data_IF_331583574289
#
_entry.id   IF_331583574289
#
_cell.length_a   1.000
_cell.length_b   1.000
_cell.length_c   1.000
_cell.angle_alpha   90.00
_cell.angle_beta   90.00
_cell.angle_gamma   90.00
#
_symmetry.space_group_name_H-M   'P 1'
#
loop_
_entity.id
_entity.type
_entity.pdbx_description
1 polymer ?
#
# COMPACT_ATOMS: atom_id res chain seq x y z
N UNK A 1 -21.11 23.57 19.83
CA UNK A 1 -21.69 23.00 18.33
C UNK A 1 -22.23 24.45 17.49
N UNK A 2 -21.66 25.60 17.49
CA UNK A 2 -22.14 26.38 16.61
C UNK A 2 -21.58 27.26 15.80
N UNK A 3 -20.92 26.13 15.27
CA UNK A 3 -19.83 26.79 13.97
C UNK A 3 -19.93 26.16 12.70
N UNK A 4 -20.61 25.00 12.57
CA UNK A 4 -20.59 23.89 11.50
C UNK A 4 -21.88 24.79 10.15
N UNK A 5 -21.22 24.97 8.82
CA UNK A 5 -22.15 25.66 8.16
C UNK A 5 -23.23 24.77 7.96
N UNK A 6 -24.20 24.85 7.69
CA UNK A 6 -25.27 24.22 7.36
C UNK A 6 -25.48 23.85 6.28
N UNK A 7 -25.17 22.09 6.08
CA UNK A 7 -24.89 20.95 5.66
C UNK A 7 -26.48 20.91 4.89
N UNK A 8 -26.28 21.93 3.46
CA UNK A 8 -27.07 22.09 2.48
C UNK A 8 -27.38 20.33 1.84
N UNK A 9 -28.43 19.59 1.56
CA UNK A 9 -28.98 18.22 1.29
C UNK A 9 -28.21 17.13 1.88
N UNK A 10 -29.58 16.49 2.93
CA UNK A 10 -29.84 15.12 3.25
C UNK A 10 -29.20 14.47 1.99
N UNK A 11 -28.54 14.00 1.25
CA UNK A 11 -28.09 13.31 0.46
C UNK A 11 -28.75 11.91 0.80
N UNK A 12 -29.98 11.51 0.14
CA UNK A 12 -30.74 9.70 0.45
C UNK A 12 -29.61 9.24 0.51
N UNK A 13 -29.45 8.38 1.70
CA UNK A 13 -28.26 7.61 2.55
C UNK A 13 -28.10 6.34 1.32
N UNK A 14 -27.84 6.19 0.56
CA UNK A 14 -27.45 5.00 -0.71
C UNK A 14 -27.45 4.05 0.58
N UNK A 15 -28.83 3.26 0.06
CA UNK A 15 -28.98 2.15 0.29
C UNK A 15 -27.43 0.92 0.60
N UNK A 16 -26.90 0.51 1.75
CA UNK A 16 -25.84 -0.48 1.58
C UNK A 16 -25.91 -1.35 0.26
N UNK A 17 -25.17 -1.69 -0.55
CA UNK A 17 -25.16 -2.66 -1.48
C UNK A 17 -24.36 -3.99 -1.30
N UNK A 18 -25.04 -4.27 -0.21
CA UNK A 18 -24.69 -6.22 0.53
C UNK A 18 -24.32 -7.20 -0.59
N UNK A 19 -25.11 -7.01 -2.24
CA UNK A 19 -24.21 -8.06 -2.86
C UNK A 19 -23.11 -7.42 -3.41
N UNK A 20 -23.09 -6.15 -3.33
CA UNK A 20 -21.52 -6.02 -4.31
C UNK A 20 -20.44 -5.76 -3.04
N UNK A 21 -21.17 -5.69 -1.82
CA UNK A 21 -19.73 -6.18 -0.38
C UNK A 21 -19.44 -7.19 -0.51
N UNK A 22 -20.18 -8.37 -0.76
CA UNK A 22 -19.91 -9.50 -0.71
C UNK A 22 -19.18 -10.19 -2.09
N UNK A 23 -19.91 -9.76 -3.15
CA UNK A 23 -18.59 -9.63 -4.52
C UNK A 23 -16.94 -9.03 -4.46
N UNK A 24 -17.29 -8.39 -3.45
CA UNK A 24 -16.18 -7.54 -3.37
C UNK A 24 -14.85 -8.11 -2.41
N UNK A 25 -15.36 -8.90 -1.44
CA UNK A 25 -14.92 -9.51 -0.51
C UNK A 25 -14.43 -11.18 -0.95
N UNK A 26 -15.53 -11.75 -1.75
CA UNK A 26 -14.75 -13.04 -2.24
C UNK A 26 -13.85 -13.30 -3.58
N UNK A 27 -14.19 -11.63 -4.49
CA UNK A 27 -12.80 -11.56 -5.49
C UNK A 27 -11.59 -10.96 -4.76
N UNK A 28 -11.54 -10.06 -3.76
CA UNK A 28 -10.28 -9.78 -2.66
C UNK A 28 -9.84 -11.39 -2.25
N UNK A 29 -10.69 -11.40 -1.34
CA UNK A 29 -10.55 -12.74 -0.52
C UNK A 29 -10.10 -13.81 -1.16
N UNK A 30 -10.79 -14.04 -2.68
CA UNK A 30 -9.71 -15.07 -3.30
C UNK A 30 -8.24 -15.24 -3.37
N UNK A 31 -8.77 -13.79 -4.28
CA UNK A 31 -7.01 -13.29 -4.71
C UNK A 31 -5.93 -13.73 -3.42
N UNK A 32 -6.29 -12.97 -2.08
CA UNK A 32 -5.32 -12.89 -1.33
C UNK A 32 -5.49 -14.80 -0.98
N UNK A 33 -6.22 -14.88 -0.97
CA UNK A 33 -6.18 -16.51 -0.64
C UNK A 33 -5.37 -17.52 -1.75
N UNK A 34 -5.40 -17.54 -2.82
CA UNK A 34 -4.76 -17.87 -3.56
C UNK A 34 -2.92 -17.55 -3.69
N UNK A 35 -2.88 -16.28 -3.42
CA UNK A 35 -1.67 -15.53 -2.87
C UNK A 35 -0.74 -16.43 -2.14
N UNK A 36 -1.21 -16.67 -0.96
CA UNK A 36 -1.11 -17.11 0.55
C UNK A 36 -1.20 -18.37 0.06
N UNK A 37 -1.68 -18.97 -0.40
CA UNK A 37 -1.53 -20.52 -0.74
C UNK A 37 -0.63 -21.11 -1.35
N UNK A 38 -0.66 -20.43 -2.60
CA UNK A 38 0.92 -20.13 -3.61
C UNK A 38 2.13 -20.38 -2.96
N UNK A 39 1.85 -19.34 -1.78
CA UNK A 39 3.25 -18.91 -1.09
C UNK A 39 3.36 -20.06 0.16
N UNK A 40 2.64 -20.83 1.06
CA UNK A 40 2.45 -22.18 1.22
C UNK A 40 2.76 -23.25 0.76
N UNK A 41 2.60 -23.53 -0.80
CA UNK A 41 2.77 -24.59 -1.42
C UNK A 41 1.96 -25.77 -1.20
N UNK A 42 0.55 -24.40 -1.24
CA UNK A 42 -0.50 -25.69 -1.16
C UNK A 42 -0.61 -26.07 -2.78
N UNK A 43 -1.74 -27.31 -2.84
CA UNK A 43 -1.95 -28.11 -4.37
C UNK A 43 -2.31 -26.74 -5.49
N UNK A 44 -1.43 -26.71 -6.67
CA UNK A 44 -1.49 -25.91 -7.74
C UNK A 44 -2.98 -26.19 -8.27
N UNK A 45 -4.04 -27.59 -7.70
CA UNK A 45 -5.52 -27.77 -8.38
C UNK A 45 -6.24 -26.37 -7.11
N UNK A 46 -5.47 -26.59 -6.41
CA UNK A 46 -7.14 -25.53 -5.22
C UNK A 46 -6.83 -23.91 -5.72
N UNK A 47 -5.48 -23.71 -5.82
CA UNK A 47 -5.17 -22.43 -6.31
C UNK A 47 -5.65 -22.11 -7.94
N UNK A 48 -5.61 -22.90 -8.49
CA UNK A 48 -5.56 -22.91 -9.85
C UNK A 48 -8.05 -22.83 -9.69
N UNK A 49 -8.15 -23.29 -8.88
CA UNK A 49 -9.83 -22.98 -8.52
C UNK A 49 -10.38 -21.66 -8.38
N UNK A 50 -9.27 -21.47 -7.29
CA UNK A 50 -9.63 -20.32 -6.53
C UNK A 50 -8.96 -18.95 -7.33
N UNK A 51 -8.51 -19.14 -8.32
CA UNK A 51 -7.94 -18.10 -9.37
C UNK A 51 -9.38 -17.82 -10.10
N UNK A 52 -9.83 -19.19 -10.88
CA UNK A 52 -10.82 -19.18 -12.02
C UNK A 52 -12.01 -18.67 -10.89
N UNK A 53 -12.48 -19.08 -9.85
CA UNK A 53 -13.47 -18.19 -8.83
C UNK A 53 -13.37 -17.00 -9.31
N UNK A 54 -12.05 -16.93 -8.57
CA UNK A 54 -12.37 -15.04 -8.43
C UNK A 54 -12.26 -14.27 -9.76
N UNK A 55 -11.24 -14.67 -10.87
CA UNK A 55 -11.88 -14.40 -12.13
C UNK A 55 -13.41 -13.82 -12.70
N UNK A 56 -14.34 -15.12 -12.55
CA UNK A 56 -15.25 -15.16 -12.54
C UNK A 56 -16.13 -13.89 -11.99
N UNK A 57 -16.06 -14.35 -11.04
CA UNK A 57 -16.36 -13.21 -9.70
C UNK A 57 -16.41 -12.01 -9.86
N UNK A 58 -14.84 -11.78 -10.30
CA UNK A 58 -13.94 -10.13 -10.12
C UNK A 58 -14.70 -9.81 -11.65
N UNK A 59 -15.22 -10.64 -12.46
CA UNK A 59 -16.05 -10.25 -13.94
C UNK A 59 -17.12 -9.48 -13.44
N UNK A 60 -18.03 -10.25 -13.09
CA UNK A 60 -19.15 -10.09 -12.55
C UNK A 60 -19.52 -9.07 -11.60
N UNK A 61 -18.77 -8.70 -10.69
CA UNK A 61 -18.33 -7.45 -9.61
C UNK A 61 -17.95 -5.97 -10.39
N UNK A 62 -17.09 -6.03 -11.34
CA UNK A 62 -16.57 -4.94 -12.24
C UNK A 62 -17.86 -4.70 -13.33
N UNK A 63 -18.40 -5.67 -13.65
CA UNK A 63 -19.58 -5.36 -14.72
C UNK A 63 -20.78 -4.80 -14.07
N UNK A 64 -21.15 -5.24 -12.86
CA UNK A 64 -21.75 -4.41 -12.25
C UNK A 64 -22.11 -3.12 -11.23
N UNK A 65 -20.41 -3.02 -10.78
CA UNK A 65 -19.73 -1.67 -10.31
C UNK A 65 -20.16 -0.55 -11.23
N UNK A 66 -19.23 -0.97 -13.10
CA UNK A 66 -19.72 -0.20 -14.15
C UNK A 66 -21.49 0.21 -14.49
N UNK A 67 -22.14 -0.42 -13.90
CA UNK A 67 -23.53 -0.54 -14.36
C UNK A 67 -24.65 0.31 -13.51
N UNK A 68 -23.80 0.50 -12.05
CA UNK A 68 -25.06 0.74 -10.98
C UNK A 68 -24.87 2.46 -11.03
N UNK A 69 -25.47 3.52 -10.59
CA UNK A 69 -25.42 4.91 -10.28
C UNK A 69 -24.49 5.45 -8.91
N UNK A 70 -23.98 4.85 -8.34
CA UNK A 70 -23.76 5.03 -6.87
C UNK A 70 -22.69 3.90 -6.86
N UNK A 71 -21.80 3.25 -7.26
CA UNK A 71 -20.80 2.36 -7.34
C UNK A 71 -19.76 2.04 -5.62
N UNK A 72 -19.44 0.95 -5.09
CA UNK A 72 -19.09 0.56 -4.17
C UNK A 72 -17.81 1.15 -4.65
N UNK A 73 -17.11 0.96 -5.80
CA UNK A 73 -15.77 1.06 -6.54
C UNK A 73 -16.10 1.36 -7.83
N UNK A 74 -15.41 2.94 -7.43
CA UNK A 74 -15.70 3.68 -8.57
C UNK A 74 -14.42 3.27 -9.50
N UNK A 75 -14.82 2.20 -10.14
CA UNK A 75 -13.54 1.20 -11.37
C UNK A 75 -13.47 2.35 -12.90
N UNK A 76 -13.87 2.85 -12.95
CA UNK A 76 -13.99 4.42 -14.09
C UNK A 76 -13.21 5.54 -13.66
N UNK A 77 -13.41 5.93 -12.16
CA UNK A 77 -12.13 6.85 -11.52
C UNK A 77 -10.34 6.26 -12.27
N UNK A 78 -10.87 4.92 -13.01
CA UNK A 78 -9.04 4.49 -12.82
C UNK A 78 -8.48 5.07 -14.10
N UNK A 79 -9.87 5.51 -14.97
CA UNK A 79 -9.78 6.20 -15.97
C UNK A 79 -9.04 7.41 -16.12
N UNK A 80 -8.71 8.10 -14.98
CA UNK A 80 -8.27 9.66 -14.11
C UNK A 80 -6.97 9.05 -14.42
N UNK A 81 -5.77 9.41 -14.72
CA UNK A 81 -4.65 8.87 -15.25
C UNK A 81 -3.77 9.58 -13.77
N UNK A 82 -4.34 10.29 -13.11
CA UNK A 82 -3.87 11.26 -11.85
C UNK A 82 -4.28 10.23 -10.93
N UNK A 83 -5.25 9.55 -10.51
CA UNK A 83 -6.02 8.89 -10.04
C UNK A 83 -5.50 7.11 -10.08
N UNK A 84 -5.56 6.72 -11.53
CA UNK A 84 -4.63 5.39 -11.64
C UNK A 84 -3.45 5.24 -11.33
N UNK A 85 -2.23 6.12 -11.28
CA UNK A 85 -1.05 6.64 -11.26
C UNK A 85 -0.81 6.35 -9.50
N UNK A 86 -1.95 7.07 -8.75
CA UNK A 86 -2.28 6.62 -7.05
C UNK A 86 -2.21 5.81 -6.81
N UNK A 87 -3.35 4.91 -6.99
CA UNK A 87 -3.66 3.75 -6.95
C UNK A 87 -2.40 3.19 -6.91
N UNK A 88 -2.30 2.63 -8.37
CA UNK A 88 -0.96 1.73 -8.24
C UNK A 88 0.08 2.17 -7.48
N UNK A 89 0.69 3.62 -7.40
CA UNK A 89 1.67 3.86 -6.73
C UNK A 89 1.84 3.23 -4.77
N UNK A 90 0.09 3.25 -4.77
CA UNK A 90 -0.58 3.03 -3.22
C UNK A 90 0.16 1.46 -2.82
N UNK A 91 -0.34 0.40 -3.85
CA UNK A 91 -0.52 -0.71 -4.05
C UNK A 91 1.34 -1.30 -4.08
N UNK A 92 2.14 -0.66 -5.01
CA UNK A 92 3.49 -0.94 -4.99
C UNK A 92 4.53 -0.45 -3.66
N UNK A 93 3.88 0.76 -2.73
CA UNK A 93 4.40 1.15 -1.77
C UNK A 93 3.96 0.15 -0.13
N UNK A 94 2.67 -0.12 -0.23
CA UNK A 94 2.07 -0.95 0.60
C UNK A 94 2.56 -1.97 0.89
N UNK A 95 2.81 -2.45 -1.04
CA UNK A 95 3.09 -3.95 -0.70
C UNK A 95 5.11 -4.14 -0.19
N UNK A 96 5.68 -2.84 -0.64
CA UNK A 96 7.40 -2.94 -0.74
C UNK A 96 7.36 -2.36 1.37
N UNK A 97 6.24 -1.75 1.43
CA UNK A 97 5.88 -1.46 3.43
C UNK A 97 5.78 -2.68 3.92
N UNK A 98 5.21 -3.87 3.59
CA UNK A 98 4.77 -4.77 4.09
C UNK A 98 5.75 -5.91 4.35
N UNK A 99 6.18 -6.18 3.06
CA UNK A 99 7.49 -7.00 2.65
C UNK A 99 8.42 -6.17 3.65
N UNK A 100 9.00 -5.23 3.97
CA UNK A 100 10.01 -4.88 4.96
C UNK A 100 9.49 -5.52 5.93
N UNK A 101 8.27 -4.64 6.64
CA UNK A 101 8.08 -4.99 7.90
C UNK A 101 7.60 -6.29 8.60
N UNK A 102 7.34 -7.17 8.16
CA UNK A 102 7.49 -8.71 8.09
C UNK A 102 8.74 -9.13 8.16
N UNK A 103 9.86 -8.52 6.64
CA UNK A 103 11.13 -9.77 6.63
C UNK A 103 12.21 -8.99 7.90
N UNK A 104 11.59 -8.01 8.43
CA UNK A 104 13.11 -7.48 9.54
C UNK A 104 12.79 -7.94 10.93
N UNK A 105 11.60 -8.40 11.25
CA UNK A 105 11.40 -9.15 12.51
C UNK A 105 12.14 -10.65 12.60
N UNK A 106 11.53 -11.72 10.87
CA UNK A 106 12.29 -13.01 11.16
C UNK A 106 13.86 -11.99 10.57
N UNK A 107 14.24 -11.47 9.91
CA UNK A 107 15.77 -11.53 9.95
C UNK A 107 16.39 -11.40 11.59
N UNK A 108 15.95 -9.90 12.28
CA UNK A 108 16.59 -9.79 13.37
C UNK A 108 16.50 -10.82 14.54
N UNK A 109 15.87 -12.17 14.31
CA UNK A 109 15.35 -13.42 15.42
C UNK A 109 16.01 -14.22 14.52
N UNK A 110 15.90 -14.59 13.47
CA UNK A 110 16.63 -15.67 13.24
C UNK A 110 17.71 -16.01 12.53
N UNK A 111 18.26 -14.54 11.90
CA UNK A 111 19.66 -14.60 12.05
C UNK A 111 20.77 -13.75 12.69
N UNK A 112 20.04 -12.97 12.97
CA UNK A 112 20.93 -11.69 14.10
C UNK A 112 20.29 -11.99 15.41
N UNK A 113 19.42 -13.42 15.92
CA UNK A 113 19.17 -13.85 17.00
C UNK A 113 18.74 -12.70 18.52
N UNK A 114 18.14 -12.05 17.92
CA UNK A 114 17.98 -10.79 18.34
C UNK A 114 16.45 -11.88 19.55
N UNK A 115 16.25 -10.98 20.63
CA UNK A 115 14.75 -11.08 21.55
C UNK A 115 14.17 -10.47 20.70
N UNK A 116 12.70 -10.82 20.91
CA UNK A 116 11.28 -10.41 20.64
C UNK A 116 11.21 -9.07 21.39
N UNK A 117 11.87 -8.85 22.27
CA UNK A 117 11.75 -7.43 22.88
C UNK A 117 12.41 -6.16 22.17
N UNK A 118 13.97 -6.76 21.83
CA UNK A 118 15.17 -5.55 20.90
C UNK A 118 13.99 -5.57 19.97
N UNK A 119 13.89 -6.74 18.75
CA UNK A 119 13.45 -6.55 17.64
C UNK A 119 12.09 -5.44 17.61
N UNK A 120 11.28 -5.10 18.47
CA UNK A 120 10.15 -4.23 18.81
C UNK A 120 10.85 -2.73 19.01
N UNK A 121 11.83 -2.90 19.75
CA UNK A 121 12.21 -1.81 19.97
C UNK A 121 12.93 -1.20 18.73
N UNK A 122 13.99 -1.96 17.99
CA UNK A 122 14.24 -1.50 16.62
C UNK A 122 13.89 -1.72 15.53
N UNK A 123 12.65 -1.67 15.65
CA UNK A 123 11.08 -1.44 14.33
C UNK A 123 10.65 -0.10 14.86
N UNK A 124 10.38 -0.22 16.01
CA UNK A 124 9.77 1.33 16.51
C UNK A 124 9.72 2.54 15.72
N UNK A 125 11.09 3.11 15.42
CA UNK A 125 11.73 4.14 14.64
C UNK A 125 10.81 4.23 13.50
N UNK A 126 10.43 3.38 12.69
CA UNK A 126 9.35 3.43 11.42
C UNK A 126 8.17 4.36 11.35
N UNK A 127 7.22 3.22 12.63
CA UNK A 127 5.90 4.11 12.89
C UNK A 127 6.52 5.50 13.12
N UNK A 128 7.49 5.46 14.20
CA UNK A 128 7.37 7.23 15.20
C UNK A 128 7.66 8.04 14.25
N UNK A 129 8.84 7.74 12.60
CA UNK A 129 9.29 8.44 11.71
C UNK A 129 8.14 8.82 10.91
N UNK A 130 7.69 7.99 10.41
CA UNK A 130 5.76 8.00 9.54
C UNK A 130 4.69 8.82 10.67
N UNK A 131 4.72 8.96 11.78
CA UNK A 131 3.83 9.80 12.40
C UNK A 131 4.20 11.24 12.58
N UNK A 132 5.30 11.55 12.53
CA UNK A 132 5.97 13.36 12.93
C UNK A 132 5.94 13.27 11.15
N UNK A 133 6.56 12.61 9.96
CA UNK A 133 6.62 12.92 9.32
C UNK A 133 5.10 13.13 8.21
N UNK A 134 4.50 12.20 8.85
CA UNK A 134 2.79 12.32 7.70
C UNK A 134 2.28 13.98 7.72
N UNK A 135 2.46 14.56 9.01
CA UNK A 135 1.55 15.83 9.22
C UNK A 135 2.58 16.93 8.40
N UNK A 136 3.55 16.72 8.56
CA UNK A 136 4.59 17.53 7.88
C UNK A 136 4.42 17.44 6.31
N UNK A 137 4.39 16.38 5.78
CA UNK A 137 4.04 15.98 4.63
C UNK A 137 2.70 16.28 4.14
N UNK A 138 1.53 16.73 4.82
CA UNK A 138 0.29 17.34 4.58
C UNK A 138 0.46 19.04 4.78
N UNK A 139 0.98 19.47 5.32
CA UNK A 139 1.59 20.69 5.58
C UNK A 139 2.22 20.99 3.87
N UNK A 140 3.19 20.11 3.33
CA UNK A 140 4.02 20.65 2.44
C UNK A 140 3.17 20.60 1.14
N UNK A 141 2.19 19.92 1.11
CA UNK A 141 0.92 19.77 -0.31
C UNK A 141 0.56 20.67 -0.82
N UNK A 142 0.16 21.81 -0.10
CA UNK A 142 0.20 22.86 -0.05
C UNK A 142 0.85 24.05 -1.14
N UNK A 143 2.02 23.37 -1.19
CA UNK A 143 3.35 24.28 -1.52
C UNK A 143 4.21 23.41 -2.45
N UNK A 144 3.92 22.54 -2.34
CA UNK A 144 4.75 21.26 -3.63
C UNK A 144 3.49 20.31 -4.26
N UNK A 145 4.05 20.23 -5.17
CA UNK A 145 3.97 19.02 -6.37
C UNK A 145 3.02 17.72 -6.01
N UNK A 146 2.08 16.92 -5.15
CA UNK A 146 1.79 15.68 -4.61
C UNK A 146 2.83 14.79 -5.24
N UNK A 147 3.33 14.34 -6.87
CA UNK A 147 3.66 13.70 -7.17
C UNK A 147 5.20 13.46 -6.91
N UNK A 148 5.68 15.03 -7.03
CA UNK A 148 7.10 15.26 -6.69
C UNK A 148 7.47 14.71 -5.32
N UNK A 149 6.18 15.24 -4.19
CA UNK A 149 6.22 15.10 -2.69
C UNK A 149 6.61 13.42 -2.37
N UNK A 150 5.66 12.67 -3.13
CA UNK A 150 5.33 11.00 -3.51
C UNK A 150 6.35 10.39 -4.21
N UNK A 151 7.29 11.15 -5.16
CA UNK A 151 8.88 10.23 -5.64
C UNK A 151 9.32 10.79 -4.95
N UNK A 152 9.56 11.72 -3.92
CA UNK A 152 10.73 11.68 -2.88
C UNK A 152 10.97 10.97 -1.92
N UNK A 153 9.70 10.82 -1.09
CA UNK A 153 9.23 10.27 -0.07
C UNK A 153 9.61 8.59 -0.23
N UNK A 154 9.08 8.20 -1.93
CA UNK A 154 9.19 6.50 -1.87
C UNK A 154 10.44 6.15 -2.20
N UNK A 155 11.69 7.69 -3.09
CA UNK A 155 13.09 7.40 -2.95
C UNK A 155 13.52 7.13 -1.74
N UNK A 156 13.49 8.28 -0.50
CA UNK A 156 14.02 8.12 0.57
C UNK A 156 13.55 6.75 1.57
N UNK A 157 12.76 6.20 1.13
CA UNK A 157 11.94 4.51 1.62
C UNK A 157 13.28 4.12 1.19
N UNK A 158 13.54 3.56 -0.29
CA UNK A 158 14.24 2.90 -0.46
C UNK A 158 15.72 3.29 -0.73
N UNK A 159 16.16 4.25 -0.44
CA UNK A 159 17.25 4.28 0.32
C UNK A 159 17.33 4.18 2.03
N UNK A 160 16.03 4.36 2.21
CA UNK A 160 16.31 3.34 4.33
C UNK A 160 16.06 1.67 3.92
N UNK A 161 16.14 1.34 2.80
CA UNK A 161 15.63 -0.22 2.62
C UNK A 161 17.29 -0.66 2.15
N UNK A 162 17.80 -0.39 0.99
CA UNK A 162 19.47 -0.47 0.67
C UNK A 162 20.25 -0.94 1.91
N UNK A 163 20.24 0.05 2.82
CA UNK A 163 21.87 -0.23 4.22
C UNK A 163 21.01 -1.57 4.37
N UNK A 164 19.68 -1.69 4.73
CA UNK A 164 18.97 -3.35 5.82
C UNK A 164 19.47 -3.61 4.92
N UNK A 165 19.55 -4.51 3.24
CA UNK A 165 20.26 -5.35 2.56
C UNK A 165 21.66 -6.09 2.85
N UNK A 166 22.29 -4.40 3.23
CA UNK A 166 23.55 -4.59 2.92
C UNK A 166 24.18 -4.91 4.48
N UNK A 167 23.61 -5.32 5.45
CA UNK A 167 23.67 -5.36 6.90
C UNK A 167 24.58 -6.32 7.23
N UNK A 168 26.01 -5.98 7.57
CA UNK A 168 26.80 -6.94 8.09
C UNK A 168 26.30 -7.89 9.33
N UNK A 169 27.21 -9.12 9.20
CA UNK A 169 26.69 -10.50 9.94
C UNK A 169 26.43 -10.09 11.78
N UNK A 170 27.11 -8.73 12.01
CA UNK A 170 26.74 -8.17 13.07
C UNK A 170 26.71 -6.64 13.38
N UNK A 171 25.60 -6.09 13.12
CA UNK A 171 25.43 -5.06 13.19
C UNK A 171 25.34 -4.32 14.46
N UNK A 172 26.06 -2.78 14.40
CA UNK A 172 25.31 -2.15 15.84
C UNK A 172 24.17 -1.80 15.48
N UNK A 173 22.93 -1.82 16.47
CA UNK A 173 21.90 -1.25 16.62
C UNK A 173 21.65 0.03 16.01
N UNK A 174 22.72 1.25 15.89
CA UNK A 174 22.49 2.43 15.23
C UNK A 174 22.56 1.79 14.05
N UNK A 175 22.88 0.79 12.92
CA UNK A 175 22.84 0.99 11.77
C UNK A 175 21.29 -0.06 11.00
N UNK A 176 20.49 -0.40 12.02
CA UNK A 176 19.22 -0.42 11.89
C UNK A 176 18.29 0.73 12.20
N UNK A 177 18.41 1.07 13.55
CA UNK A 177 17.89 2.49 13.50
C UNK A 177 17.86 3.41 12.32
N UNK A 178 18.84 4.44 11.96
CA UNK A 178 19.00 5.19 11.07
C UNK A 178 18.14 5.03 9.79
N UNK A 179 18.54 3.39 9.07
CA UNK A 179 17.84 2.80 7.49
C UNK A 179 16.10 3.21 8.39
N UNK A 180 15.71 2.45 9.55
CA UNK A 180 14.58 2.33 9.71
C UNK A 180 13.51 3.78 10.05
N UNK A 181 14.41 5.18 10.60
CA UNK A 181 13.67 6.33 10.65
C UNK A 181 13.79 6.61 8.92
N UNK A 182 14.43 6.74 8.26
CA UNK A 182 14.47 6.93 6.73
C UNK A 182 13.16 6.52 5.96
N UNK A 183 12.96 4.88 6.16
CA UNK A 183 11.97 4.18 5.46
C UNK A 183 10.86 4.61 6.21
N UNK A 184 10.50 4.81 7.81
CA UNK A 184 8.98 5.20 7.89
C UNK A 184 9.17 7.43 7.61
N UNK A 185 10.10 7.89 7.47
CA UNK A 185 10.42 9.59 6.98
C UNK A 185 9.71 9.12 5.56
N UNK A 186 10.24 8.77 4.72
CA UNK A 186 9.68 8.64 3.39
C UNK A 186 8.67 8.01 2.90
N UNK A 187 8.25 6.78 3.90
CA UNK A 187 6.89 6.46 3.50
C UNK A 187 5.86 7.43 4.36
N UNK A 188 6.29 8.38 5.53
CA UNK A 188 5.30 9.21 5.85
C UNK A 188 4.99 9.97 4.83
N UNK A 189 6.01 10.93 4.58
CA UNK A 189 5.85 11.81 3.03
C UNK A 189 5.30 11.66 1.79
N UNK A 190 5.36 9.86 1.51
CA UNK A 190 4.48 10.08 0.50
C UNK A 190 3.26 9.80 0.68
N UNK A 191 2.96 8.96 1.97
CA UNK A 191 1.37 8.88 2.36
C UNK A 191 0.61 9.73 2.10
N UNK A 192 0.27 10.78 2.51
CA UNK A 192 0.07 11.71 3.34
C UNK A 192 -0.75 12.46 2.03
N UNK A 193 0.65 12.80 1.03
CA UNK A 193 0.01 13.62 -0.31
C UNK A 193 -0.51 12.84 -1.09
N UNK A 194 -0.40 11.43 -1.27
CA UNK A 194 -0.81 10.50 -2.27
C UNK A 194 -2.77 10.59 -1.74
N UNK A 195 -2.98 10.11 -0.49
CA UNK A 195 -4.10 9.89 0.13
C UNK A 195 -4.92 11.05 -0.63
N UNK A 196 -4.44 12.42 0.12
CA UNK A 196 -4.93 13.21 -0.05
C UNK A 196 -5.43 13.55 -1.99
N UNK A 197 -4.61 13.21 -2.60
CA UNK A 197 -4.53 13.29 -4.44
C UNK A 197 -5.71 12.34 -4.91
N UNK A 198 -5.78 10.94 -4.12
CA UNK A 198 -6.58 10.20 -4.46
C UNK A 198 -8.29 10.80 -4.42
N UNK A 199 -8.76 11.76 -3.08
CA UNK A 199 -9.77 12.20 -2.23
C UNK A 199 -9.92 13.07 -2.97
N UNK A 200 -8.91 14.07 -2.97
CA UNK A 200 -9.33 15.24 -4.37
C UNK A 200 -9.05 15.15 -5.79
N UNK A 201 -8.85 13.91 -6.26
CA UNK A 201 -8.74 14.06 -7.65
C UNK A 201 -10.50 13.22 -8.02
N UNK A 202 -11.06 12.58 -7.25
CA UNK A 202 -12.53 11.94 -7.57
C UNK A 202 -13.83 13.60 -7.35
N UNK A 203 -14.51 13.25 -7.95
CA UNK A 203 -16.08 14.04 -8.13
C UNK A 203 -16.42 14.15 -6.30
N UNK A 204 -16.40 15.32 -5.56
CA UNK A 204 -17.16 15.16 -4.16
C UNK A 204 -18.24 14.40 -3.82
N UNK A 205 -18.81 14.24 -4.83
CA UNK A 205 -20.05 13.02 -4.48
C UNK A 205 -19.70 11.79 -4.51
N UNK A 206 -18.39 11.17 -4.97
CA UNK A 206 -18.08 10.03 -5.44
C UNK A 206 -16.67 9.95 -4.51
N UNK A 207 -16.51 10.98 -3.15
CA UNK A 207 -15.70 10.94 -2.40
C UNK A 207 -15.69 9.79 -1.37
N UNK A 208 -16.40 9.30 -1.03
CA UNK A 208 -16.65 8.21 -0.38
C UNK A 208 -15.88 6.83 -1.33
N UNK A 209 -16.52 6.14 -2.56
CA UNK A 209 -16.15 5.73 -3.27
C UNK A 209 -14.05 5.74 -3.67
N UNK A 210 -13.69 6.46 -3.90
CA UNK A 210 -12.64 6.91 -3.68
C UNK A 210 -11.70 6.68 -2.53
N UNK A 211 -12.41 7.17 -1.52
CA UNK A 211 -11.47 6.01 0.02
C UNK A 211 -11.23 4.77 -0.19
N UNK A 212 -12.82 4.12 -0.48
CA UNK A 212 -13.07 2.87 -0.73
C UNK A 212 -11.92 2.32 -1.21
N UNK A 213 -11.46 2.79 -2.84
CA UNK A 213 -10.32 2.51 -3.49
C UNK A 213 -9.26 2.51 -2.92
N UNK A 214 -8.81 3.71 -2.31
CA UNK A 214 -7.74 3.70 -1.44
C UNK A 214 -7.45 2.30 -0.69
N UNK A 215 -8.35 2.28 0.03
CA UNK A 215 -8.82 1.31 1.50
C UNK A 215 -8.19 -0.43 0.52
N UNK A 216 -8.85 -0.70 -0.51
CA UNK A 216 -8.85 -1.69 -1.40
C UNK A 216 -7.37 -1.86 -1.97
N UNK A 217 -6.82 -1.03 -2.27
CA UNK A 217 -5.52 -0.75 -3.00
C UNK A 217 -4.15 -0.87 -2.01
N UNK A 218 -4.41 -0.48 -0.83
CA UNK A 218 -3.88 -0.69 0.85
C UNK A 218 -3.67 -2.34 1.19
N UNK A 219 -4.93 -2.83 1.52
CA UNK A 219 -5.20 -4.12 1.66
C UNK A 219 -4.58 -5.22 0.47
N UNK A 220 -4.71 -5.20 -0.86
CA UNK A 220 -4.01 -5.91 -2.18
C UNK A 220 -2.27 -5.28 -1.87
N UNK A 221 -2.10 -4.49 -1.49
CA UNK A 221 -0.63 -4.33 -1.36
C UNK A 221 -0.29 -4.62 -0.16
N UNK A 222 -0.71 -5.43 0.89
CA UNK A 222 -0.18 -5.65 2.38
C UNK A 222 -0.18 -6.95 1.83
N UNK A 223 -1.33 -7.64 1.62
CA UNK A 223 -1.89 -8.80 1.29
C UNK A 223 -0.84 -8.95 0.19
N UNK A 224 -0.49 -8.66 -0.78
CA UNK A 224 0.29 -9.22 -1.87
C UNK A 224 2.28 -9.28 -0.98
N UNK A 225 2.45 -8.24 -0.55
CA UNK A 225 3.59 -8.31 0.35
C UNK A 225 3.94 -9.46 1.37
N UNK A 226 2.24 -9.92 2.26
CA UNK A 226 2.51 -10.70 3.36
C UNK A 226 2.63 -11.90 2.30
N UNK A 227 2.67 -12.58 1.68
CA UNK A 227 1.96 -13.38 0.14
C UNK A 227 3.47 -13.53 0.02
N UNK A 228 4.30 -12.58 -0.97
CA UNK A 228 5.49 -12.44 -1.50
C UNK A 228 6.72 -13.16 -0.07
N UNK A 229 6.73 -12.04 0.93
CA UNK A 229 7.02 -12.67 1.87
C UNK A 229 6.98 -14.23 2.46
N UNK A 230 5.87 -14.52 2.29
CA UNK A 230 6.21 -16.20 2.89
C UNK A 230 6.77 -17.51 1.76
N UNK A 231 6.45 -16.64 0.49
CA UNK A 231 6.99 -16.93 -0.87
C UNK A 231 8.81 -17.15 -0.85
N UNK A 232 9.32 -16.24 -0.60
CA UNK A 232 10.41 -15.56 -0.42
C UNK A 232 11.05 -16.44 0.78
N UNK A 233 10.75 -16.55 2.25
CA UNK A 233 10.65 -17.67 2.84
C UNK A 233 10.94 -19.05 3.07
N UNK A 234 9.96 -19.47 1.93
CA UNK A 234 9.16 -20.77 1.72
C UNK A 234 10.59 -21.25 0.82
N UNK A 235 11.32 -19.99 -0.34
CA UNK A 235 11.70 -21.11 -1.64
C UNK A 235 13.34 -20.76 -1.20
N UNK A 236 13.68 -19.58 -0.53
CA UNK A 236 15.08 -19.43 -0.40
C UNK A 236 15.41 -19.38 0.92
N UNK A 237 14.67 -20.10 1.93
CA UNK A 237 15.36 -20.21 3.04
C UNK A 237 15.92 -18.90 3.84
N UNK A 238 17.15 -19.60 4.44
CA UNK A 238 17.96 -18.11 5.28
C UNK A 238 18.09 -17.16 4.33
N UNK A 239 18.23 -16.69 2.87
CA UNK A 239 18.51 -15.88 2.26
C UNK A 239 17.12 -15.63 1.85
N UNK A 240 15.89 -15.60 1.92
CA UNK A 240 14.39 -15.36 2.03
C UNK A 240 14.20 -13.74 2.80
N UNK A 241 14.61 -13.61 3.74
CA UNK A 241 14.37 -12.39 4.14
C UNK A 241 15.23 -11.45 3.61
N UNK A 242 17.05 -11.64 3.16
CA UNK A 242 17.33 -10.57 2.51
C UNK A 242 16.94 -10.63 0.93
N UNK A 243 16.49 -11.51 0.04
CA UNK A 243 15.38 -11.43 -0.90
C UNK A 243 14.00 -10.54 -1.20
N UNK A 244 13.32 -10.59 0.12
CA UNK A 244 12.64 -9.76 0.76
C UNK A 244 12.40 -8.24 1.03
N UNK A 245 13.41 -8.71 1.10
CA UNK A 245 14.15 -6.62 1.65
C UNK A 245 14.79 -6.15 0.12
N UNK A 246 15.22 -6.70 -0.94
CA UNK A 246 15.74 -6.46 -1.65
C UNK A 246 14.67 -6.21 -2.67
N UNK A 247 13.19 -7.01 -3.15
CA UNK A 247 12.18 -6.84 -2.94
C UNK A 247 11.29 -5.73 -2.75
N UNK A 248 11.56 -5.31 -2.07
CA UNK A 248 10.85 -3.90 -0.96
C UNK A 248 11.72 -3.37 -1.83
N UNK A 249 12.89 -2.90 -1.51
CA UNK A 249 13.54 -1.37 -2.08
C UNK A 249 13.01 -1.33 -3.81
N UNK A 250 13.50 -2.79 -5.02
CA UNK A 250 13.31 -2.85 -6.32
C UNK A 250 11.60 -1.64 -6.17
N UNK A 251 10.69 -2.58 -5.25
CA UNK A 251 9.17 -2.07 -5.39
C UNK A 251 9.01 -0.60 -4.95
N UNK A 252 9.68 0.16 -3.81
CA UNK A 252 9.60 1.36 -3.43
C UNK A 252 9.94 2.18 -4.97
N UNK A 253 11.39 1.89 -5.21
CA UNK A 253 12.21 2.41 -6.66
C UNK A 253 10.83 2.64 -7.41
N UNK A 254 10.00 1.22 -8.32
CA UNK A 254 9.43 1.35 -9.21
C UNK A 254 8.25 2.44 -8.72
N UNK A 255 7.92 2.33 -7.22
CA UNK A 255 6.73 3.27 -6.91
C UNK A 255 7.05 4.64 -6.74
N UNK A 256 8.46 5.09 -6.68
CA UNK A 256 9.24 6.17 -6.77
C UNK A 256 8.79 6.55 -8.12
N UNK A 257 9.15 5.90 -9.35
CA UNK A 257 9.31 6.04 -10.96
C UNK A 257 7.57 6.42 -10.91
N UNK A 258 6.55 5.53 -10.83
CA UNK A 258 5.60 5.70 -11.45
C UNK A 258 4.84 7.03 -10.23
N UNK A 259 4.83 7.30 -9.14
CA UNK A 259 4.65 8.88 -8.78
C UNK A 259 5.56 10.01 -9.32
N UNK A 260 6.95 9.64 -9.65
CA UNK A 260 7.52 10.67 -10.45
C UNK A 260 6.36 11.14 -11.96
N UNK A 261 6.11 9.92 -12.41
CA UNK A 261 5.06 10.00 -13.76
C UNK A 261 4.07 11.34 -13.24
N UNK A 262 3.10 11.54 -12.36
CA UNK A 262 2.57 12.03 -11.95
C UNK A 262 3.00 13.93 -11.99
N UNK A 263 3.71 14.06 -12.33
CA UNK A 263 4.12 15.58 -12.32
C UNK A 263 4.19 16.21 -13.89
N UNK A 264 3.94 15.43 -14.77
CA UNK A 264 3.56 15.40 -16.00
C UNK A 264 2.20 15.56 -16.42
N UNK A 265 1.88 14.85 -15.55
CA UNK A 265 0.20 14.69 -15.96
C UNK A 265 -0.67 16.34 -15.71
N UNK A 266 -1.53 17.14 -16.70
CA UNK A 266 -1.69 18.40 -15.97
C UNK A 266 -2.80 18.06 -14.91
N UNK A 267 -2.40 19.51 -14.12
CA UNK A 267 -3.48 19.74 -12.61
C UNK A 267 -4.83 19.55 -13.20
N UNK A 268 -5.67 19.04 -12.98
CA UNK A 268 -7.07 18.61 -13.07
C UNK A 268 -7.72 20.00 -12.95
N UNK A 269 -8.37 21.02 -13.39
CA UNK A 269 -8.79 22.10 -13.34
C UNK A 269 -10.15 21.93 -12.18
N UNK A 270 -9.78 21.75 -10.87
CA UNK A 270 -11.43 21.62 -10.32
C UNK A 270 -12.83 22.42 -10.91
#
# INVERSE_FOLDING_TARGET
MRFLPPNGSRASKPRFDLPSAVMNALTFGLLITALSGFAQGQSLTLIAAELVVMVVVGIFFIRRQLSLPVPLLPVDLLRIPLFSLSICTSVCSFCAQMLAMVSLPFYLQTVLGRSEVETGLLLTPWPLATMVMAPLAGYLIERVHAGLLGALGLFIMAAGLFPLVLLPASPADINIIWPMILCGAGFGLFQSPNNHTIITSAPRERSGGASGMLGTARLLGQSSGAALVALMLNQFGDNGTHVSLMAAAILAVIAACVSGLRITQPRSKA
#
